data_IF_780747706807
#
_entry.id   IF_780747706807
#
_cell.length_a   1.000
_cell.length_b   1.000
_cell.length_c   1.000
_cell.angle_alpha   90.00
_cell.angle_beta   90.00
_cell.angle_gamma   90.00
#
_symmetry.space_group_name_H-M   'P 1'
#
loop_
_entity.id
_entity.type
_entity.pdbx_description
1 polymer ?
#
# COMPACT_ATOMS: atom_id res chain seq x y z
N UNK A 1 -2.91 9.99 6.99
CA UNK A 1 -2.69 9.02 8.16
C UNK A 1 -3.73 7.79 7.89
N UNK A 2 -4.61 8.71 7.94
CA UNK A 2 -5.79 7.37 7.22
C UNK A 2 -5.47 6.14 6.53
N UNK A 3 -4.75 7.00 5.32
CA UNK A 3 -4.30 6.00 4.22
C UNK A 3 -3.40 5.21 4.66
N UNK A 4 -2.22 5.42 5.27
CA UNK A 4 -1.27 4.36 5.86
C UNK A 4 -1.80 3.62 7.27
N UNK A 5 -2.61 3.91 7.54
CA UNK A 5 -3.29 2.65 8.45
C UNK A 5 -4.28 2.24 7.81
N UNK A 6 -4.84 2.16 6.64
CA UNK A 6 -5.74 1.20 5.77
C UNK A 6 -4.90 0.27 4.86
N UNK A 7 -3.80 0.53 4.62
CA UNK A 7 -2.62 -0.10 3.86
C UNK A 7 -2.41 -1.16 5.15
N UNK A 8 -1.96 -0.95 6.36
CA UNK A 8 -1.46 -1.92 7.34
C UNK A 8 -2.27 -2.39 7.66
N UNK A 9 -4.10 -2.27 7.61
CA UNK A 9 -5.10 -3.05 8.01
C UNK A 9 -4.94 -4.04 7.05
N UNK A 10 -4.57 -3.62 5.72
CA UNK A 10 -5.41 -4.69 4.54
C UNK A 10 -3.72 -5.78 4.51
N UNK A 11 -2.57 -5.07 4.52
CA UNK A 11 -1.25 -5.76 4.79
C UNK A 11 -1.45 -7.11 5.39
N UNK A 12 -1.72 -6.73 6.58
CA UNK A 12 -2.31 -7.62 7.68
C UNK A 12 -2.88 -8.83 7.36
N UNK A 13 -3.97 -8.67 6.68
CA UNK A 13 -4.92 -9.24 6.28
C UNK A 13 -4.42 -9.87 5.05
N UNK A 14 -3.65 -9.47 4.11
CA UNK A 14 -2.96 -10.52 2.94
C UNK A 14 -1.75 -10.90 3.53
N UNK A 15 -1.42 -10.75 4.62
CA UNK A 15 -0.39 -11.34 4.81
C UNK A 15 -0.84 -12.83 5.56
N UNK A 16 -1.55 -12.38 6.30
CA UNK A 16 -2.65 -13.32 7.03
C UNK A 16 -3.11 -14.71 5.95
N UNK A 17 -4.04 -14.03 5.17
CA UNK A 17 -3.85 -14.84 4.37
C UNK A 17 -3.24 -15.74 3.49
N UNK A 18 -1.47 -15.07 3.19
CA UNK A 18 -0.79 -16.05 2.63
C UNK A 18 -0.34 -16.79 3.85
N UNK A 19 -0.07 -16.65 4.56
CA UNK A 19 0.39 -17.79 5.72
C UNK A 19 -0.77 -18.72 5.94
N UNK A 20 -1.58 -18.41 5.89
CA UNK A 20 -3.19 -19.25 6.87
C UNK A 20 -3.75 -20.08 5.46
N UNK A 21 -3.77 -19.68 3.97
CA UNK A 21 -4.37 -20.24 2.87
C UNK A 21 -3.47 -20.55 1.85
N UNK A 22 -2.24 -20.10 1.89
CA UNK A 22 -1.37 -20.39 0.81
C UNK A 22 -0.29 -20.86 1.40
N UNK A 23 0.32 -21.52 2.29
CA UNK A 23 1.01 -22.22 2.93
C UNK A 23 2.47 -20.79 3.08
N UNK A 24 2.45 -19.78 3.09
CA UNK A 24 3.60 -18.83 3.28
C UNK A 24 3.83 -18.69 4.47
N UNK A 25 5.02 -17.93 4.49
CA UNK A 25 5.86 -18.08 5.87
C UNK A 25 5.87 -16.56 6.08
N UNK A 26 5.33 -15.26 6.18
CA UNK A 26 5.51 -13.91 6.14
C UNK A 26 5.56 -13.93 7.44
N UNK A 27 6.39 -12.45 7.87
CA UNK A 27 6.42 -12.12 9.15
C UNK A 27 5.77 -11.22 9.57
N UNK A 28 4.43 -11.47 9.22
CA UNK A 28 2.97 -10.59 8.82
C UNK A 28 3.11 -9.16 9.67
N UNK A 29 3.30 -9.24 11.37
CA UNK A 29 3.55 -8.02 12.34
C UNK A 29 5.41 -6.72 11.68
N UNK A 30 6.39 -7.49 11.21
CA UNK A 30 6.79 -6.47 10.72
C UNK A 30 6.74 -6.03 9.46
N UNK A 31 5.93 -6.88 8.55
CA UNK A 31 5.36 -6.15 7.24
C UNK A 31 3.85 -4.67 7.84
N UNK A 32 3.07 -5.10 8.94
CA UNK A 32 2.48 -4.27 9.20
C UNK A 32 2.97 -2.94 9.69
N UNK A 33 4.43 -3.27 10.52
CA UNK A 33 5.25 -1.95 10.92
C UNK A 33 5.52 -1.76 9.97
N UNK A 34 6.44 -1.96 8.96
CA UNK A 34 6.74 -1.40 7.54
C UNK A 34 5.68 -0.61 6.99
N UNK A 35 4.54 -1.48 6.55
CA UNK A 35 3.26 -0.60 6.37
C UNK A 35 3.12 0.81 6.92
N UNK A 36 2.76 1.19 8.00
CA UNK A 36 2.52 2.30 8.20
C UNK A 36 3.18 3.25 8.10
N UNK A 37 4.65 2.82 8.06
CA UNK A 37 5.96 4.26 7.13
C UNK A 37 5.94 4.40 6.21
N UNK A 38 5.34 3.72 5.42
CA UNK A 38 5.37 3.36 3.34
C UNK A 38 5.26 4.74 3.23
N UNK A 39 5.01 5.85 3.34
CA UNK A 39 4.34 6.67 2.75
C UNK A 39 5.19 8.05 3.92
N UNK A 40 5.77 8.01 5.01
CA UNK A 40 6.31 9.27 5.60
C UNK A 40 7.51 10.01 5.19
N UNK A 41 8.08 9.25 3.71
CA UNK A 41 8.70 10.19 2.89
C UNK A 41 8.37 11.68 2.33
N UNK A 42 6.48 11.08 2.31
CA UNK A 42 5.75 12.37 1.69
C UNK A 42 5.62 13.48 2.98
N UNK A 43 6.10 13.37 4.09
CA UNK A 43 6.23 14.35 4.99
C UNK A 43 7.37 15.85 4.49
N UNK A 44 8.62 15.04 3.22
CA UNK A 44 9.16 15.86 2.97
C UNK A 44 8.55 15.91 1.66
N UNK A 45 8.68 15.12 0.48
CA UNK A 45 8.59 15.33 -0.52
C UNK A 45 6.64 15.92 -1.32
N UNK A 46 6.53 15.80 -0.51
CA UNK A 46 5.02 15.98 -0.71
C UNK A 46 4.36 14.61 -1.54
N UNK A 47 2.85 14.41 -1.16
CA UNK A 47 2.24 13.60 -2.16
C UNK A 47 2.84 13.74 -3.57
N UNK A 48 2.96 13.06 -5.02
CA UNK A 48 2.92 12.87 -6.13
C UNK A 48 1.86 12.41 -6.37
N UNK A 49 0.95 12.72 -7.51
CA UNK A 49 0.08 11.38 -7.93
C UNK A 49 1.12 10.57 -9.22
N UNK A 50 0.38 9.23 -8.89
CA UNK A 50 0.68 8.30 -9.36
C UNK A 50 0.92 8.40 -11.05
N UNK A 51 -0.15 9.18 -12.17
CA UNK A 51 0.30 9.37 -13.62
C UNK A 51 1.74 10.37 -13.70
N UNK A 52 1.70 11.63 -12.62
CA UNK A 52 2.84 11.99 -13.23
C UNK A 52 4.18 11.05 -12.50
N UNK A 53 4.18 10.95 -11.52
CA UNK A 53 5.85 9.45 -11.03
C UNK A 53 5.95 8.41 -11.64
N UNK A 54 4.92 8.09 -12.72
CA UNK A 54 5.52 6.83 -14.08
C UNK A 54 5.23 7.35 -15.39
N UNK A 55 5.17 8.64 -15.89
CA UNK A 55 4.86 9.57 -16.82
C UNK A 55 6.09 9.02 -17.81
N UNK A 56 7.53 9.16 -17.50
CA UNK A 56 8.66 8.66 -18.24
C UNK A 56 9.44 7.86 -17.25
N UNK A 57 10.21 7.16 -18.09
CA UNK A 57 11.86 6.66 -16.98
C UNK A 57 12.79 7.49 -16.38
N UNK A 58 12.42 8.91 -17.01
CA UNK A 58 13.62 9.84 -16.53
C UNK A 58 13.01 10.39 -15.52
N UNK A 59 11.82 10.83 -15.48
CA UNK A 59 10.75 11.50 -13.83
C UNK A 59 10.73 10.43 -12.78
N UNK A 60 10.33 9.27 -12.96
CA UNK A 60 10.70 8.07 -12.32
C UNK A 60 11.73 7.44 -11.93
N UNK A 61 13.23 7.65 -12.66
CA UNK A 61 14.40 7.82 -11.66
C UNK A 61 14.66 8.80 -10.82
N UNK A 62 14.58 10.12 -11.40
CA UNK A 62 14.45 11.61 -10.77
C UNK A 62 14.19 11.31 -9.47
N UNK A 63 12.20 11.18 -9.24
CA UNK A 63 11.29 10.98 -8.00
C UNK A 63 12.01 9.99 -6.98
N UNK A 64 12.64 8.53 -7.95
CA UNK A 64 12.60 7.41 -6.45
C UNK A 64 14.19 8.10 -5.79
N UNK A 65 15.07 9.10 -6.34
CA UNK A 65 15.72 9.83 -6.14
C UNK A 65 15.79 11.01 -4.88
N UNK A 66 14.87 11.42 -5.39
CA UNK A 66 14.28 12.36 -4.39
C UNK A 66 13.39 11.52 -3.20
N UNK A 67 12.77 10.38 -2.86
CA UNK A 67 12.30 9.51 -2.16
C UNK A 67 13.42 9.07 -1.41
N UNK A 68 14.11 8.28 -2.27
CA UNK A 68 15.25 7.74 -1.10
C UNK A 68 15.87 9.03 -0.45
N UNK A 69 16.42 9.93 -0.88
CA UNK A 69 17.19 11.22 -0.09
C UNK A 69 16.25 11.90 1.05
N UNK A 70 14.72 11.56 0.83
CA UNK A 70 13.86 12.00 2.27
C UNK A 70 13.65 10.44 3.16
N UNK A 71 13.81 9.85 2.91
CA UNK A 71 14.19 8.52 3.60
C UNK A 71 15.15 8.74 4.55
N UNK A 72 16.28 9.05 3.83
CA UNK A 72 17.51 9.25 4.66
C UNK A 72 17.61 10.13 5.60
N UNK A 73 16.98 11.95 4.93
CA UNK A 73 17.27 12.82 5.93
C UNK A 73 15.87 12.27 7.02
N UNK A 74 14.48 11.35 6.74
CA UNK A 74 14.01 11.03 8.28
C UNK A 74 14.80 10.38 9.35
N UNK A 75 15.54 9.36 8.71
CA UNK A 75 16.08 8.69 9.75
C UNK A 75 17.22 9.59 10.51
N UNK A 76 17.64 10.06 9.83
CA UNK A 76 18.57 10.99 10.62
C UNK A 76 18.26 12.23 11.28
N UNK A 77 16.97 12.39 11.21
CA UNK A 77 16.23 13.03 12.55
C UNK A 77 15.88 11.99 13.70
N UNK A 78 16.38 10.84 13.62
CA UNK A 78 16.01 10.40 15.01
C UNK A 78 17.45 10.18 15.65
N UNK A 79 17.28 10.29 17.02
CA UNK A 79 18.43 9.82 17.56
C UNK A 79 19.11 8.61 17.65
N UNK A 80 20.79 8.62 17.55
CA UNK A 80 21.59 8.23 16.67
C UNK A 80 21.20 6.55 17.47
N UNK A 81 21.13 6.53 18.63
CA UNK A 81 20.58 5.21 19.44
C UNK A 81 18.74 4.37 18.47
N UNK A 82 18.58 5.18 18.36
CA UNK A 82 17.05 4.76 17.30
C UNK A 82 17.05 4.33 15.96
N UNK A 83 17.76 5.18 15.34
CA UNK A 83 17.99 4.63 14.24
C UNK A 83 18.25 3.60 13.27
N UNK A 84 19.08 2.86 13.75
CA UNK A 84 19.52 1.37 13.94
C UNK A 84 17.72 0.58 13.70
N UNK A 85 16.79 0.37 14.69
CA UNK A 85 15.59 0.38 14.52
C UNK A 85 14.83 0.89 13.46
N UNK A 86 14.89 1.84 13.41
CA UNK A 86 13.70 2.51 12.06
C UNK A 86 14.50 1.80 10.98
N UNK A 87 15.65 1.31 10.21
CA UNK A 87 15.97 0.95 9.00
C UNK A 87 14.90 0.38 8.17
N UNK A 88 14.75 -0.51 9.03
CA UNK A 88 13.97 -1.62 8.33
C UNK A 88 12.75 -1.73 8.13
N UNK A 89 11.65 -0.04 8.27
CA UNK A 89 10.45 0.65 8.05
C UNK A 89 10.92 1.73 7.09
N UNK A 90 11.94 2.80 7.42
CA UNK A 90 11.59 3.86 7.02
C UNK A 90 12.95 3.97 5.17
N UNK A 91 13.92 2.75 5.52
CA UNK A 91 14.43 2.94 4.37
C UNK A 91 13.83 1.71 3.13
N UNK A 92 13.36 2.15 2.23
CA UNK A 92 12.59 1.26 1.17
C UNK A 92 14.05 0.05 0.80
N UNK A 93 14.73 0.07 0.86
CA UNK A 93 16.13 -0.56 0.43
C UNK A 93 16.34 -1.85 0.97
N UNK A 94 15.98 -1.65 2.31
CA UNK A 94 16.14 -2.46 3.50
C UNK A 94 15.06 -3.52 4.30
N UNK A 95 13.72 -2.82 3.19
CA UNK A 95 12.80 -3.90 3.46
C UNK A 95 12.64 -5.34 2.66
N UNK A 96 12.35 -5.78 2.90
CA UNK A 96 12.32 -7.66 2.23
C UNK A 96 11.39 -7.40 1.18
N UNK A 97 11.89 -7.45 0.07
CA UNK A 97 11.27 -7.52 -1.40
C UNK A 97 9.90 -8.59 -1.39
N UNK A 98 9.86 -9.66 -0.50
CA UNK A 98 8.45 -10.00 -0.02
C UNK A 98 7.30 -9.30 0.77
N UNK A 99 7.92 -8.42 1.62
CA UNK A 99 6.76 -7.55 2.59
C UNK A 99 6.90 -6.30 1.78
N UNK A 100 7.57 -5.80 1.08
CA UNK A 100 7.64 -4.63 -0.34
C UNK A 100 6.09 -4.77 -1.36
N UNK A 101 6.34 -6.46 -1.51
CA UNK A 101 5.27 -6.89 -2.50
C UNK A 101 3.97 -7.10 -2.11
N UNK A 102 3.63 -7.29 -0.67
CA UNK A 102 2.27 -7.03 0.03
C UNK A 102 1.64 -5.84 0.50
N UNK A 103 2.80 -4.57 0.60
CA UNK A 103 2.46 -3.44 0.73
C UNK A 103 2.11 -2.51 -0.51
N UNK A 104 2.88 -2.90 -1.34
CA UNK A 104 2.37 -2.19 -2.45
C UNK A 104 0.95 -3.10 -3.09
N UNK A 105 0.74 -4.06 -2.90
CA UNK A 105 -0.49 -4.53 -2.98
C UNK A 105 -1.65 -4.24 -2.12
N UNK A 106 -1.22 -4.04 -0.77
CA UNK A 106 -1.90 -3.76 -0.32
C UNK A 106 -2.76 -1.73 -0.52
N UNK A 107 -1.63 -1.15 -0.51
CA UNK A 107 -1.84 0.16 -1.04
C UNK A 107 -2.33 0.04 -2.21
N UNK A 108 -2.46 -0.43 -3.57
CA UNK A 108 -2.93 -0.72 -4.59
C UNK A 108 -4.57 -0.90 -4.69
N UNK A 109 -4.85 -2.29 -3.67
CA UNK A 109 -6.17 -2.68 -3.02
C UNK A 109 -7.17 -0.87 -1.90
N UNK A 110 -6.24 -0.22 -1.28
CA UNK A 110 -6.78 0.76 -0.48
C UNK A 110 -7.61 2.02 -1.91
N UNK A 111 -6.32 2.51 -2.82
CA UNK A 111 -7.08 3.33 -3.74
C UNK A 111 -8.07 2.79 -4.31
N UNK A 112 -7.95 1.10 -4.78
CA UNK A 112 -9.00 0.44 -5.68
C UNK A 112 -10.47 0.97 -4.82
N UNK A 113 -10.29 0.14 -3.16
CA UNK A 113 -11.72 0.75 -2.33
C UNK A 113 -12.15 2.55 -2.70
N UNK A 114 -11.18 3.17 -2.29
CA UNK A 114 -11.09 4.17 -2.78
C UNK A 114 -11.83 4.87 -3.80
N UNK A 115 -11.29 4.16 -4.92
CA UNK A 115 -11.92 4.50 -6.18
C UNK A 115 -13.50 4.49 -5.91
N UNK A 116 -13.96 2.70 -6.03
CA UNK A 116 -15.37 2.60 -5.51
C UNK A 116 -16.11 3.02 -5.03
N UNK A 117 -15.68 3.38 -3.58
CA UNK A 117 -16.38 4.50 -2.50
C UNK A 117 -16.99 5.39 -3.30
N UNK A 118 -15.84 6.32 -3.88
CA UNK A 118 -16.34 7.51 -5.21
C UNK A 118 -17.25 7.49 -5.58
N UNK A 119 -16.84 6.30 -6.30
CA UNK A 119 -17.88 5.52 -7.76
C UNK A 119 -19.21 5.85 -7.41
N UNK A 120 -19.37 4.98 -5.98
CA UNK A 120 -20.62 4.74 -5.77
C UNK A 120 -21.40 5.99 -4.94
N UNK A 121 -20.62 6.85 -4.51
CA UNK A 121 -21.47 8.16 -3.90
C UNK A 121 -21.96 9.00 -5.42
N UNK A 122 -21.75 8.52 -6.68
CA UNK A 122 -22.08 8.86 -7.32
C UNK A 122 -21.27 10.09 -8.15
N UNK A 123 -19.80 10.03 -7.88
CA UNK A 123 -18.81 10.46 -8.19
C UNK A 123 -17.86 9.85 -9.34
N UNK A 124 -18.21 10.25 -11.04
CA UNK A 124 -17.83 9.85 -11.59
C UNK A 124 -16.10 9.82 -12.07
N UNK A 125 -15.63 11.03 -11.34
CA UNK A 125 -14.78 11.12 -11.85
C UNK A 125 -13.51 10.06 -12.11
N UNK A 126 -13.65 9.31 -10.91
CA UNK A 126 -13.49 8.10 -10.18
C UNK A 126 -13.18 6.79 -11.68
N UNK A 127 -14.33 6.90 -12.39
CA UNK A 127 -14.56 5.40 -13.22
C UNK A 127 -13.50 4.96 -13.60
N UNK A 128 -12.67 5.77 -14.66
CA UNK A 128 -11.29 5.78 -15.39
C UNK A 128 -10.61 5.14 -14.11
N UNK A 129 -10.11 5.82 -12.99
CA UNK A 129 -9.07 5.31 -12.28
C UNK A 129 -9.10 3.90 -10.99
N UNK A 130 -10.27 3.76 -11.04
CA UNK A 130 -11.37 2.58 -10.59
C UNK A 130 -10.69 1.24 -11.51
N UNK A 131 -10.96 1.43 -12.94
CA UNK A 131 -10.66 0.26 -13.59
C UNK A 131 -9.05 -0.03 -14.01
N UNK A 132 -8.08 1.43 -13.95
CA UNK A 132 -7.02 0.75 -14.08
C UNK A 132 -5.79 0.52 -13.05
N UNK A 133 -6.98 1.07 -11.81
CA UNK A 133 -6.22 0.03 -10.43
C UNK A 133 -6.52 -1.28 -10.44
N UNK A 134 -8.02 -1.47 -10.89
CA UNK A 134 -8.53 -3.02 -11.13
C UNK A 134 -7.74 -3.90 -11.93
N UNK A 135 -7.23 -3.19 -12.82
CA UNK A 135 -6.40 -3.89 -13.90
C UNK A 135 -4.75 -3.92 -13.56
N UNK A 136 -4.69 -2.87 -13.07
CA UNK A 136 -3.00 -3.46 -12.17
C UNK A 136 -3.09 -4.53 -10.89
N UNK A 137 -4.34 -4.65 -10.37
CA UNK A 137 -4.24 -5.41 -9.22
C UNK A 137 -4.63 -6.94 -9.17
N UNK A 138 -5.71 -7.11 -11.18
CA UNK A 138 -5.60 -8.37 -11.80
C UNK A 138 -3.87 -9.39 -11.84
N UNK A 139 -2.99 -8.15 -12.26
CA UNK A 139 -1.55 -8.26 -12.62
C UNK A 139 -0.91 -8.79 -11.76
N UNK A 140 -1.12 -8.97 -10.08
CA UNK A 140 -0.24 -8.64 -9.50
C UNK A 140 -0.49 -10.58 -9.27
N UNK A 141 0.17 -11.31 -9.53
CA UNK A 141 0.51 -13.17 -9.25
C UNK A 141 0.85 -13.27 -7.77
N UNK A 142 -0.33 -12.75 -7.16
CA UNK A 142 -0.24 -13.06 -5.71
C UNK A 142 -2.25 -13.86 -5.14
N UNK A 143 -1.33 -15.10 -4.87
CA UNK A 143 -3.84 -15.54 -4.28
C UNK A 143 -4.05 -14.62 -3.75
N UNK A 144 -3.53 -14.49 -2.08
CA UNK A 144 -4.15 -13.84 -1.50
C UNK A 144 -4.68 -12.14 -1.69
N UNK A 145 -4.37 -11.29 -2.72
CA UNK A 145 -4.98 -10.72 -3.53
C UNK A 145 -6.13 -11.23 -4.27
N UNK A 146 -5.98 -11.72 -4.99
CA UNK A 146 -7.05 -13.09 -5.42
C UNK A 146 -8.31 -12.94 -4.30
N UNK A 147 -7.68 -13.17 -3.58
CA UNK A 147 -8.61 -13.69 -2.04
C UNK A 147 -9.48 -12.59 -1.84
N UNK A 148 -8.67 -11.95 -1.57
CA UNK A 148 -9.17 -10.16 -0.96
C UNK A 148 -10.16 -9.88 -1.62
N UNK A 149 -9.61 -9.71 -3.06
CA UNK A 149 -10.90 -9.22 -3.89
C UNK A 149 -12.51 -9.95 -4.10
N UNK A 150 -12.16 -11.38 -3.85
CA UNK A 150 -13.12 -12.22 -4.47
C UNK A 150 -14.07 -12.47 -2.82
N UNK A 151 -13.35 -11.94 -1.59
CA UNK A 151 -14.00 -12.31 -0.31
C UNK A 151 -14.67 -11.21 0.30
N UNK A 152 -13.26 -10.05 0.38
CA UNK A 152 -13.74 -8.71 0.99
C UNK A 152 -14.16 -7.82 0.36
N UNK A 153 -13.37 -6.96 -0.92
CA UNK A 153 -14.35 -6.29 -1.84
C UNK A 153 -15.90 -6.04 -2.00
N UNK A 154 -16.21 -7.36 -2.67
CA UNK A 154 -17.95 -6.76 -2.58
C UNK A 154 -18.63 -5.95 -1.58
N UNK A 155 -18.14 -6.47 0.00
CA UNK A 155 -18.75 -6.12 1.35
C UNK A 155 -18.57 -4.57 1.19
N UNK A 156 -17.51 -3.95 0.65
CA UNK A 156 -17.27 -2.65 0.78
C UNK A 156 -18.30 -1.53 0.14
N UNK A 157 -19.34 -2.44 -0.89
CA UNK A 157 -20.43 -1.40 -1.43
C UNK A 157 -21.78 -1.64 -0.38
N UNK A 158 -21.91 -2.13 0.43
CA UNK A 158 -22.72 -2.72 1.45
C UNK A 158 -23.10 -1.74 2.40
N UNK A 159 -24.78 -1.49 3.06
CA UNK A 159 -25.19 -0.72 3.76
C UNK A 159 -24.38 -1.29 4.94
N UNK A 160 -24.45 -1.05 6.28
CA UNK A 160 -24.37 -1.70 7.76
C UNK A 160 -25.41 -2.78 7.38
N UNK A 161 -26.85 -2.65 7.35
CA UNK A 161 -27.87 -3.87 7.21
C UNK A 161 -27.60 -4.45 6.45
N UNK A 162 -27.19 -4.37 5.11
CA UNK A 162 -27.03 -5.35 4.11
C UNK A 162 -25.62 -6.18 4.81
N UNK A 163 -24.74 -5.78 5.45
CA UNK A 163 -23.56 -6.36 6.13
C UNK A 163 -24.03 -7.29 7.31
N UNK A 164 -24.55 -6.97 7.88
CA UNK A 164 -25.15 -7.74 9.40
C UNK A 164 -26.23 -9.00 8.99
N UNK A 165 -26.88 -9.03 8.01
CA UNK A 165 -27.30 -10.31 7.26
C UNK A 165 -26.54 -11.24 7.26
#
# INVERSE_FOLDING_TARGET
MEHSWEVATIAHALGTIRNRCFDGTLDVNAVVVAALYHDCGEVITGDMPSPIKYHSPEITRAYKAVEKQAEHELLSLLPDALQQDFRGVLLHDEIPAEHLQIIKAADTLCAYIKCRSEVMAGNAEFSQAEKDVKARLERFDLPEVHYFLETFVPSYGLTLDELLK
#
